data_IF_094717288999
#
_entry.id   IF_094717288999
#
_cell.length_a   1.000
_cell.length_b   1.000
_cell.length_c   1.000
_cell.angle_alpha   90.00
_cell.angle_beta   90.00
_cell.angle_gamma   90.00
#
_symmetry.space_group_name_H-M   'P 1'
#
loop_
_entity.id
_entity.type
_entity.pdbx_description
1 polymer ?
#
# COMPACT_ATOMS: atom_id res chain seq x y z
N UNK A 1 -19.18 2.19 30.80
CA UNK A 1 -19.82 2.63 29.54
C UNK A 1 -21.57 2.04 29.89
N UNK A 2 -22.42 2.91 29.24
CA UNK A 2 -23.85 1.89 28.65
C UNK A 2 -23.99 0.87 28.26
N UNK A 3 -24.38 -0.23 28.82
CA UNK A 3 -24.70 -1.22 28.39
C UNK A 3 -26.10 -2.31 28.63
N UNK A 4 -26.84 -2.04 27.88
CA UNK A 4 -28.34 -2.50 27.83
C UNK A 4 -29.15 -1.55 28.86
N UNK A 5 -28.96 -0.88 28.65
CA UNK A 5 -29.54 0.44 29.25
C UNK A 5 -28.90 1.04 30.95
N UNK A 6 -27.89 0.19 31.31
CA UNK A 6 -27.63 -0.14 32.59
C UNK A 6 -26.11 0.19 32.49
N UNK A 7 -25.95 1.56 33.40
CA UNK A 7 -24.30 1.43 33.66
C UNK A 7 -23.01 0.46 34.53
N UNK A 8 -22.49 0.06 33.29
CA UNK A 8 -21.34 -0.52 33.52
C UNK A 8 -19.42 0.08 33.42
N UNK A 9 -19.11 -0.57 34.60
CA UNK A 9 -17.78 0.02 35.07
C UNK A 9 -17.35 -0.95 34.34
N UNK A 10 -16.49 -0.36 32.99
CA UNK A 10 -15.20 -1.10 32.26
C UNK A 10 -14.10 -1.00 32.87
N UNK A 11 -13.81 -0.20 33.11
CA UNK A 11 -11.92 0.77 34.00
C UNK A 11 -12.48 1.45 35.18
N UNK A 12 -11.20 0.96 36.52
CA UNK A 12 -11.29 1.65 37.20
C UNK A 12 -9.82 2.17 37.49
N UNK A 13 -9.73 3.85 37.60
CA UNK A 13 -8.34 4.30 37.21
C UNK A 13 -8.03 4.63 38.75
N UNK A 14 -6.77 4.28 39.42
CA UNK A 14 -6.19 5.20 40.10
C UNK A 14 -4.86 5.70 39.76
N UNK A 15 -5.29 7.11 40.18
CA UNK A 15 -4.23 8.08 39.90
C UNK A 15 -3.51 8.30 40.85
N UNK A 16 -2.21 7.85 41.26
CA UNK A 16 -1.32 8.46 42.38
C UNK A 16 -0.34 9.25 41.75
N UNK A 17 0.44 9.99 42.53
CA UNK A 17 1.78 10.66 42.85
C UNK A 17 1.81 12.18 42.80
N UNK A 18 2.94 12.73 42.69
CA UNK A 18 2.79 14.19 42.74
C UNK A 18 3.59 14.88 41.64
N UNK A 19 3.06 15.35 40.72
CA UNK A 19 3.13 16.65 39.31
C UNK A 19 2.94 17.91 39.97
N UNK A 20 3.88 18.71 39.02
CA UNK A 20 3.88 20.35 38.76
C UNK A 20 3.07 20.68 38.15
N UNK A 21 2.99 19.58 36.69
CA UNK A 21 2.10 20.04 35.47
C UNK A 21 0.86 18.83 35.11
N UNK A 22 -0.28 19.30 34.30
CA UNK A 22 -1.18 18.57 33.90
C UNK A 22 -0.45 17.08 33.64
N UNK A 23 -1.53 16.26 34.54
CA UNK A 23 -1.51 14.73 34.26
C UNK A 23 -2.55 13.96 33.29
N UNK A 24 -1.99 13.27 32.39
CA UNK A 24 -2.71 13.09 31.40
C UNK A 24 -2.86 11.46 31.28
N UNK A 25 -4.01 10.78 31.72
CA UNK A 25 -4.63 9.04 32.07
C UNK A 25 -4.84 9.20 30.69
N UNK A 26 -4.55 8.15 29.99
CA UNK A 26 -5.34 7.56 28.85
C UNK A 26 -5.77 5.52 29.46
N UNK A 27 -7.17 5.62 28.66
CA UNK A 27 -7.83 3.72 29.27
C UNK A 27 -8.35 3.68 27.60
N UNK A 28 -7.44 2.30 27.09
CA UNK A 28 -8.23 1.75 25.75
C UNK A 28 -9.18 0.77 26.32
N UNK A 29 -10.16 1.02 26.12
CA UNK A 29 -11.79 0.07 26.08
C UNK A 29 -11.84 -0.40 24.89
N UNK A 30 -11.98 -1.76 24.47
CA UNK A 30 -12.31 -2.65 24.00
C UNK A 30 -13.29 -2.91 23.86
N UNK A 31 -14.04 -3.72 22.53
CA UNK A 31 -15.14 -4.30 22.70
C UNK A 31 -16.90 -3.47 22.96
N UNK A 32 -16.21 -2.19 22.34
CA UNK A 32 -17.30 -1.07 22.59
C UNK A 32 -18.69 -1.44 21.96
N UNK A 33 -20.12 -1.16 22.61
CA UNK A 33 -21.49 -1.16 22.04
C UNK A 33 -21.78 -0.89 20.84
N UNK A 34 -22.55 -1.21 19.99
CA UNK A 34 -23.00 -0.69 18.94
C UNK A 34 -23.32 0.59 18.85
N UNK A 35 -23.40 1.86 17.97
CA UNK A 35 -23.86 2.90 18.01
C UNK A 35 -25.26 3.84 18.22
N UNK A 36 -25.48 4.22 18.83
CA UNK A 36 -24.89 5.36 19.29
C UNK A 36 -24.88 4.86 21.11
N UNK A 37 -24.06 4.90 21.73
CA UNK A 37 -23.90 4.40 23.21
C UNK A 37 -23.21 5.83 23.99
N UNK A 38 -23.42 5.71 25.47
CA UNK A 38 -23.21 6.96 26.26
C UNK A 38 -21.78 6.36 26.97
N UNK A 39 -20.52 7.08 27.37
CA UNK A 39 -19.69 7.20 28.36
C UNK A 39 -19.74 8.32 29.43
N UNK A 40 -19.50 7.31 30.80
CA UNK A 40 -19.98 8.09 31.39
C UNK A 40 -18.42 8.07 32.47
N UNK A 41 -17.67 8.99 32.86
CA UNK A 41 -17.01 9.07 34.04
C UNK A 41 -17.39 9.68 35.46
N UNK A 42 -16.67 8.64 36.82
CA UNK A 42 -17.28 9.05 37.86
C UNK A 42 -15.91 8.62 38.21
N UNK A 43 -16.20 9.92 39.65
CA UNK A 43 -14.67 10.16 40.19
C UNK A 43 -15.63 9.37 41.70
N UNK A 44 -14.75 8.83 42.71
CA UNK A 44 -14.86 8.04 43.80
C UNK A 44 -14.90 8.87 44.61
N UNK A 45 -13.10 9.63 44.59
CA UNK A 45 -13.09 10.14 45.78
C UNK A 45 -13.40 11.65 45.84
N UNK A 46 -13.43 12.08 47.12
CA UNK A 46 -14.01 13.59 47.28
C UNK A 46 -12.90 15.32 46.45
N UNK A 47 -13.59 15.93 46.55
CA UNK A 47 -12.64 17.13 46.53
C UNK A 47 -11.52 17.38 47.07
N UNK A 48 -10.37 17.71 47.19
CA UNK A 48 -9.95 18.07 48.14
C UNK A 48 -9.88 19.80 48.52
N UNK A 49 -10.21 19.39 49.80
CA UNK A 49 -10.24 20.81 50.63
C UNK A 49 -9.29 21.56 51.30
N UNK A 50 -8.18 21.33 50.80
CA UNK A 50 -6.52 22.02 51.52
C UNK A 50 -5.76 22.30 49.82
N UNK A 51 -5.12 22.95 50.28
CA UNK A 51 -3.91 23.54 49.05
C UNK A 51 -2.70 22.88 48.58
N UNK A 52 -2.91 22.12 50.20
CA UNK A 52 -1.27 21.07 49.75
C UNK A 52 -1.92 20.09 48.70
N UNK A 53 -2.94 19.96 48.41
CA UNK A 53 -3.53 18.31 47.35
C UNK A 53 -4.18 19.05 46.32
N UNK A 54 -3.91 19.05 45.20
CA UNK A 54 -4.78 19.63 43.92
C UNK A 54 -5.15 18.33 43.34
N UNK A 55 -6.88 17.95 43.07
CA UNK A 55 -7.00 16.98 42.62
C UNK A 55 -8.19 16.84 41.77
N UNK A 56 -8.02 17.81 41.03
CA UNK A 56 -9.18 18.45 39.65
C UNK A 56 -8.89 17.81 38.57
N UNK A 57 -9.59 16.76 38.43
CA UNK A 57 -10.05 15.62 37.52
C UNK A 57 -11.05 16.01 36.61
N UNK A 58 -10.49 16.26 35.22
CA UNK A 58 -11.55 16.58 33.94
C UNK A 58 -11.40 15.41 32.66
N UNK A 59 -12.61 15.59 31.84
CA UNK A 59 -12.19 14.67 31.01
C UNK A 59 -11.26 15.29 29.79
N UNK A 60 -10.26 15.43 28.97
CA UNK A 60 -9.74 15.86 27.56
C UNK A 60 -10.47 15.50 26.82
N UNK A 61 -10.70 14.12 26.29
CA UNK A 61 -11.09 13.73 25.26
C UNK A 61 -11.43 12.44 24.88
N UNK A 62 -11.63 11.60 23.90
CA UNK A 62 -11.84 10.21 23.49
C UNK A 62 -11.49 10.25 22.18
N UNK A 63 -11.07 9.35 21.65
CA UNK A 63 -10.76 8.67 20.41
C UNK A 63 -11.19 7.55 20.07
N UNK A 64 -11.97 7.17 18.95
CA UNK A 64 -12.71 5.68 18.53
C UNK A 64 -11.49 5.38 17.31
N UNK A 65 -10.61 4.21 17.71
CA UNK A 65 -10.20 3.63 16.98
C UNK A 65 -10.91 2.72 16.45
N UNK A 66 -11.15 2.80 14.83
CA UNK A 66 -11.71 2.12 14.17
C UNK A 66 -11.11 1.38 13.29
N UNK A 67 -10.63 -0.19 13.49
CA UNK A 67 -9.82 -0.90 12.24
C UNK A 67 -10.53 -1.09 10.95
N UNK A 68 -10.70 -0.59 10.33
CA UNK A 68 -11.37 -1.16 9.00
C UNK A 68 -9.92 -2.24 8.49
N UNK A 69 -10.01 -3.38 7.88
CA UNK A 69 -9.56 -3.77 6.66
C UNK A 69 -9.17 -3.19 5.70
N UNK A 70 -8.89 -2.84 5.21
CA UNK A 70 -8.62 -2.27 3.96
C UNK A 70 -7.48 -3.19 2.98
N UNK A 71 -8.14 -3.96 2.10
CA UNK A 71 -7.81 -4.71 1.16
C UNK A 71 -7.40 -3.74 0.18
N UNK A 72 -5.75 -3.31 -0.09
CA UNK A 72 -5.18 -2.87 -1.39
C UNK A 72 -5.10 -3.57 -2.47
N UNK A 73 -6.43 -3.69 -2.95
CA UNK A 73 -5.87 -4.92 -4.13
C UNK A 73 -5.42 -4.49 -4.86
N UNK A 74 -4.20 -4.89 -6.08
CA UNK A 74 -3.42 -5.32 -6.73
C UNK A 74 -2.47 -3.81 -6.61
N UNK A 75 -1.98 -3.57 -5.61
CA UNK A 75 -0.88 -2.54 -4.83
C UNK A 75 -0.08 -3.39 -4.17
N UNK A 76 1.57 -3.28 -4.26
CA UNK A 76 2.52 -3.69 -3.61
C UNK A 76 2.92 -2.72 -2.49
N UNK A 77 2.97 -3.20 -1.61
CA UNK A 77 3.12 -2.54 -0.13
C UNK A 77 4.58 -2.52 0.36
N UNK A 78 5.09 -1.88 0.64
CA UNK A 78 6.34 -1.74 1.49
C UNK A 78 6.70 -1.14 2.77
N UNK A 79 6.31 -1.98 4.11
CA UNK A 79 6.69 -1.48 5.35
C UNK A 79 8.06 -1.36 5.49
N UNK A 80 8.51 -0.88 6.10
CA UNK A 80 9.85 -0.46 6.70
C UNK A 80 10.09 -0.06 8.03
N UNK A 81 10.11 -0.44 9.40
CA UNK A 81 10.33 0.03 10.13
C UNK A 81 11.67 -0.20 10.89
N UNK A 82 12.24 1.03 11.46
CA UNK A 82 13.72 1.38 11.73
C UNK A 82 13.85 2.19 12.99
N UNK A 83 15.06 1.75 13.77
CA UNK A 83 15.13 2.68 15.24
C UNK A 83 15.71 4.13 14.67
N UNK A 84 15.57 5.06 15.71
CA UNK A 84 15.20 6.52 14.70
C UNK A 84 17.06 6.81 15.63
N UNK A 85 17.20 6.34 16.82
CA UNK A 85 18.47 6.40 16.93
C UNK A 85 19.55 6.46 15.67
N UNK A 86 19.87 5.32 15.30
CA UNK A 86 20.40 4.88 13.90
C UNK A 86 20.39 6.50 13.00
N UNK A 87 19.64 6.52 12.61
CA UNK A 87 19.50 7.45 11.59
C UNK A 87 19.20 9.40 11.77
N UNK A 88 19.78 9.60 13.27
CA UNK A 88 20.48 10.83 13.56
C UNK A 88 18.99 11.92 13.45
N UNK A 89 17.76 11.53 13.57
CA UNK A 89 16.60 12.58 13.55
C UNK A 89 16.60 12.92 11.71
N UNK A 90 17.40 12.58 10.34
CA UNK A 90 17.33 12.35 9.61
C UNK A 90 15.87 12.11 8.72
N UNK A 91 15.49 11.69 7.93
CA UNK A 91 14.50 11.24 7.14
C UNK A 91 14.80 10.66 5.78
N UNK A 92 14.67 9.07 6.43
CA UNK A 92 15.51 7.90 5.57
C UNK A 92 15.05 8.46 3.72
N UNK A 93 15.66 8.09 3.05
CA UNK A 93 15.86 7.71 1.76
C UNK A 93 15.92 6.24 1.72
N UNK A 94 14.69 6.26 0.93
CA UNK A 94 15.01 4.81 0.24
C UNK A 94 14.80 4.54 -0.96
N UNK A 95 15.54 3.56 -2.07
CA UNK A 95 15.19 3.63 -3.06
C UNK A 95 15.05 2.18 -3.48
N UNK A 96 14.33 2.01 -4.25
CA UNK A 96 14.04 0.52 -4.92
C UNK A 96 14.28 0.00 -6.45
N UNK A 97 14.47 -1.06 -6.42
CA UNK A 97 15.02 -1.66 -8.07
C UNK A 97 13.54 -2.57 -8.25
N UNK A 98 12.81 -2.19 -8.86
CA UNK A 98 11.29 -3.04 -9.51
C UNK A 98 11.81 -3.46 -10.47
N UNK A 99 11.15 -4.70 -11.17
CA UNK A 99 10.94 -4.81 -12.37
C UNK A 99 9.73 -4.50 -12.85
N UNK A 100 8.13 -4.25 -12.42
CA UNK A 100 7.44 -3.08 -12.37
C UNK A 100 5.56 -4.56 -12.35
N UNK A 101 5.68 -4.59 -13.42
CA UNK A 101 3.82 -5.52 -13.43
C UNK A 101 4.61 -6.73 -14.58
N UNK A 102 3.76 -7.75 -14.36
CA UNK A 102 3.46 -8.59 -15.32
C UNK A 102 2.58 -8.44 -16.01
N UNK A 103 2.96 -8.49 -17.37
CA UNK A 103 2.05 -8.28 -18.83
C UNK A 103 1.80 -9.97 -19.12
N UNK A 104 1.06 -9.53 -20.24
CA UNK A 104 0.79 -10.87 -21.48
C UNK A 104 1.71 -10.86 -22.60
N UNK A 105 2.39 -11.66 -22.31
CA UNK A 105 3.41 -12.06 -23.28
C UNK A 105 3.41 -13.13 -24.21
N UNK A 106 3.63 -14.22 -25.69
CA UNK A 106 3.56 -15.08 -26.26
C UNK A 106 3.93 -16.23 -25.59
N UNK A 107 3.34 -17.03 -25.39
CA UNK A 107 3.68 -18.49 -25.19
C UNK A 107 5.03 -18.81 -24.99
N UNK A 108 5.57 -18.68 -26.35
CA UNK A 108 6.67 -19.26 -27.03
C UNK A 108 8.07 -17.83 -26.89
N UNK A 109 7.75 -17.21 -26.20
CA UNK A 109 8.59 -15.81 -25.67
C UNK A 109 9.24 -16.12 -24.32
N UNK A 110 11.03 -16.16 -24.37
CA UNK A 110 11.60 -15.73 -23.52
C UNK A 110 11.90 -14.36 -22.73
N UNK A 111 10.90 -14.02 -21.56
CA UNK A 111 11.26 -12.37 -21.73
C UNK A 111 13.05 -12.13 -21.00
N UNK A 112 13.18 -12.88 -20.58
CA UNK A 112 15.03 -12.87 -19.58
C UNK A 112 15.91 -13.18 -21.06
N UNK A 113 15.83 -13.55 -21.72
CA UNK A 113 16.96 -14.20 -22.53
C UNK A 113 16.54 -13.53 -23.94
N UNK A 114 15.10 -12.82 -24.47
CA UNK A 114 14.73 -12.28 -24.86
C UNK A 114 14.77 -13.01 -26.25
N UNK A 115 14.11 -14.20 -26.38
CA UNK A 115 14.08 -14.92 -27.31
C UNK A 115 12.82 -15.66 -27.45
N UNK A 116 12.69 -16.39 -28.67
CA UNK A 116 11.32 -16.95 -29.19
C UNK A 116 11.81 -18.59 -29.76
N UNK A 117 10.98 -19.17 -29.10
CA UNK A 117 11.15 -20.61 -29.43
C UNK A 117 10.00 -20.86 -30.38
N UNK A 118 10.64 -21.92 -31.69
CA UNK A 118 9.51 -22.53 -32.38
C UNK A 118 8.52 -21.24 -33.13
N UNK A 119 7.08 -21.86 -33.30
CA UNK A 119 6.18 -21.24 -33.96
C UNK A 119 5.31 -20.75 -33.04
N UNK A 120 4.77 -19.35 -33.23
CA UNK A 120 3.75 -19.13 -32.13
C UNK A 120 2.71 -19.52 -32.67
N UNK A 121 1.85 -20.07 -31.71
CA UNK A 121 0.18 -20.26 -31.86
C UNK A 121 -0.53 -19.26 -31.46
N UNK A 122 -0.34 -17.95 -31.28
CA UNK A 122 -1.25 -16.82 -30.79
C UNK A 122 -1.56 -16.93 -28.97
N UNK A 123 -1.58 -18.01 -28.52
CA UNK A 123 -1.71 -18.14 -26.80
C UNK A 123 -0.70 -16.76 -25.98
N UNK A 124 -1.06 -16.59 -25.15
CA UNK A 124 -0.69 -15.57 -24.51
C UNK A 124 -0.06 -16.11 -22.67
N UNK A 125 1.14 -16.01 -22.52
CA UNK A 125 1.24 -16.24 -20.82
C UNK A 125 1.80 -15.18 -20.17
N UNK A 126 1.59 -14.93 -18.59
CA UNK A 126 1.89 -13.65 -17.62
C UNK A 126 3.44 -13.67 -17.98
N UNK A 127 3.92 -12.52 -18.11
CA UNK A 127 5.35 -12.85 -17.60
C UNK A 127 5.88 -11.40 -17.35
N UNK A 128 7.18 -10.60 -16.63
CA UNK A 128 7.25 -9.46 -16.78
C UNK A 128 8.16 -9.36 -18.30
N UNK A 129 8.36 -8.29 -18.57
CA UNK A 129 8.87 -8.03 -19.99
C UNK A 129 9.08 -6.20 -19.71
N UNK A 130 9.83 -5.68 -20.54
CA UNK A 130 9.65 -4.25 -20.70
C UNK A 130 10.24 -4.43 -22.81
N UNK A 131 9.68 -5.29 -23.33
CA UNK A 131 9.50 -4.89 -24.56
C UNK A 131 8.49 -3.87 -24.95
N UNK A 132 8.55 -3.27 -25.27
CA UNK A 132 7.63 -2.14 -26.36
C UNK A 132 6.54 -2.55 -26.57
N UNK A 133 6.36 -3.71 -27.98
CA UNK A 133 5.33 -4.34 -28.15
C UNK A 133 4.15 -5.09 -27.20
N UNK A 134 5.05 -5.43 -26.39
CA UNK A 134 4.27 -5.88 -25.42
C UNK A 134 3.48 -5.25 -24.01
N UNK A 135 4.30 -4.15 -23.95
CA UNK A 135 3.83 -3.21 -22.74
C UNK A 135 2.95 -2.55 -23.50
N UNK A 136 2.56 -2.27 -25.04
CA UNK A 136 1.93 -1.76 -25.82
C UNK A 136 0.48 -2.62 -25.84
N UNK A 137 0.45 -4.12 -25.86
CA UNK A 137 -0.43 -4.81 -25.61
C UNK A 137 -1.24 -4.43 -24.68
N UNK A 138 -0.51 -4.20 -23.28
CA UNK A 138 -1.14 -4.58 -22.29
C UNK A 138 -1.98 -3.24 -21.91
N UNK A 139 -1.18 -2.38 -22.48
CA UNK A 139 -1.91 -0.80 -22.09
C UNK A 139 -3.05 -0.47 -22.99
N UNK A 140 -3.19 -1.05 -24.60
CA UNK A 140 -4.24 -1.19 -25.09
C UNK A 140 -5.96 -2.34 -24.61
N UNK A 141 -4.93 -3.58 -24.12
CA UNK A 141 -6.30 -4.49 -23.83
C UNK A 141 -6.33 -4.25 -22.19
N UNK A 142 -6.03 -3.70 -21.36
CA UNK A 142 -5.57 -3.79 -19.80
C UNK A 142 -7.44 -2.65 -19.59
N UNK A 143 -8.36 -3.49 -18.75
CA UNK A 143 -9.51 -3.11 -18.42
C UNK A 143 -9.40 -2.00 -16.87
N UNK A 144 -8.57 -1.70 -16.19
CA UNK A 144 -8.31 -1.11 -14.88
C UNK A 144 -7.55 0.96 -15.46
N UNK A 145 -6.29 0.00 -16.32
CA UNK A 145 -6.00 1.51 -16.96
C UNK A 145 -5.17 1.94 -17.76
N UNK A 146 -6.02 0.76 -19.16
CA UNK A 146 -5.73 0.98 -20.61
C UNK A 146 -7.12 1.29 -20.96
N UNK A 147 -6.63 0.79 -22.18
CA UNK A 147 -7.90 1.14 -23.26
C UNK A 147 -8.98 -0.27 -23.34
N UNK A 148 -8.71 -1.31 -22.43
CA UNK A 148 -9.49 -2.56 -22.60
C UNK A 148 -10.97 -2.23 -22.40
N UNK A 149 -11.46 -1.15 -21.96
CA UNK A 149 -13.02 -0.52 -21.45
C UNK A 149 -13.46 -0.40 -22.95
N UNK A 150 -12.24 0.14 -23.66
CA UNK A 150 -13.21 0.44 -25.48
C UNK A 150 -12.73 -0.55 -26.40
N UNK A 151 -11.49 -0.93 -26.46
CA UNK A 151 -11.00 -1.84 -27.27
C UNK A 151 -10.86 -3.42 -26.72
N UNK A 152 -11.16 -4.37 -27.37
CA UNK A 152 -11.03 -5.85 -26.47
C UNK A 152 -9.75 -6.39 -27.42
N UNK A 153 -9.45 -7.21 -27.12
CA UNK A 153 -8.11 -7.99 -27.72
C UNK A 153 -8.16 -8.61 -28.86
N UNK A 154 -9.56 -8.46 -29.73
CA UNK A 154 -9.88 -8.93 -30.74
C UNK A 154 -9.29 -7.53 -31.77
N UNK A 155 -9.64 -6.18 -31.52
CA UNK A 155 -9.11 -5.09 -31.82
C UNK A 155 -7.61 -4.76 -32.61
N UNK A 156 -7.21 -5.12 -31.57
CA UNK A 156 -5.40 -5.26 -31.24
C UNK A 156 -5.04 -6.45 -32.49
N UNK A 157 -4.23 -6.54 -32.95
CA UNK A 157 -3.08 -7.38 -34.23
C UNK A 157 -2.18 -7.96 -33.29
N UNK A 158 -2.15 -8.49 -32.77
CA UNK A 158 -1.09 -9.92 -31.70
C UNK A 158 -0.36 -9.94 -32.84
N UNK A 159 -0.51 -10.49 -34.28
CA UNK A 159 0.92 -10.90 -35.39
C UNK A 159 1.14 -9.78 -35.80
N UNK A 160 0.95 -8.74 -35.87
CA UNK A 160 1.62 -7.69 -36.16
C UNK A 160 2.53 -6.94 -34.93
N UNK A 161 2.14 -7.19 -33.96
CA UNK A 161 2.80 -6.83 -32.78
C UNK A 161 4.00 -7.78 -32.46
N UNK A 162 3.91 -9.25 -32.62
CA UNK A 162 4.92 -10.44 -32.68
C UNK A 162 5.75 -9.90 -33.26
N UNK A 163 5.72 -9.34 -34.47
CA UNK A 163 7.00 -8.98 -35.43
C UNK A 163 7.51 -8.27 -34.88
N UNK A 164 6.86 -6.83 -34.03
CA UNK A 164 7.71 -5.92 -33.73
C UNK A 164 8.24 -5.91 -32.68
N UNK A 165 7.79 -7.02 -31.75
CA UNK A 165 8.49 -7.66 -30.01
C UNK A 165 9.66 -8.36 -30.98
N UNK A 166 9.85 -9.03 -31.82
CA UNK A 166 11.12 -9.63 -32.59
C UNK A 166 11.79 -8.48 -32.88
N UNK A 167 11.27 -7.71 -33.69
CA UNK A 167 12.16 -6.30 -34.06
C UNK A 167 12.91 -5.43 -32.75
N UNK A 168 11.82 -5.18 -31.60
CA UNK A 168 12.71 -4.85 -30.33
C UNK A 168 13.83 -5.54 -29.40
N UNK A 169 13.17 -6.96 -29.62
CA UNK A 169 14.61 -8.01 -29.32
C UNK A 169 15.80 -8.10 -29.81
N UNK A 170 16.00 -7.53 -31.24
CA UNK A 170 16.93 -8.12 -31.55
C UNK A 170 18.49 -7.48 -30.95
N UNK A 171 19.98 -7.96 -31.00
CA UNK A 171 20.82 -7.77 -30.56
C UNK A 171 21.92 -6.43 -31.21
N UNK A 172 21.70 -5.55 -31.04
CA UNK A 172 22.43 -4.40 -31.40
C UNK A 172 23.71 -3.90 -30.70
N UNK A 173 24.74 -3.60 -31.48
CA UNK A 173 26.17 -2.95 -30.23
C UNK A 173 25.78 -2.28 -29.49
N UNK A 174 26.15 -2.03 -28.25
CA UNK A 174 26.05 -1.01 -27.43
C UNK A 174 26.94 0.02 -26.96
N UNK A 175 27.47 -0.06 -27.98
CA UNK A 175 29.12 0.93 -28.36
C UNK A 175 30.10 0.90 -27.21
N UNK A 176 30.09 -0.19 -26.21
CA UNK A 176 31.26 -0.52 -25.31
C UNK A 176 31.68 -1.60 -25.51
N UNK A 177 30.92 -2.54 -26.41
CA UNK A 177 31.71 -3.74 -26.85
C UNK A 177 31.24 -4.85 -26.28
N UNK A 178 29.70 -4.23 -26.14
CA UNK A 178 28.61 -5.13 -25.54
C UNK A 178 27.97 -5.57 -26.63
N UNK A 179 26.47 -5.89 -26.36
CA UNK A 179 25.29 -5.77 -27.12
C UNK A 179 23.98 -5.82 -26.10
N UNK A 180 23.17 -4.74 -26.68
CA UNK A 180 21.91 -4.73 -26.05
C UNK A 180 21.04 -5.12 -26.99
N UNK A 181 19.42 -5.24 -26.34
CA UNK A 181 17.91 -5.12 -27.15
C UNK A 181 17.90 -3.83 -27.77
N UNK A 182 17.53 -3.74 -28.77
CA UNK A 182 17.36 -2.59 -30.00
C UNK A 182 16.33 -1.50 -29.17
N UNK A 183 15.43 -2.03 -28.54
CA UNK A 183 14.41 -1.07 -28.21
C UNK A 183 14.15 -1.83 -26.59
N UNK A 184 14.05 -1.01 -25.76
CA UNK A 184 13.12 -0.82 -24.57
C UNK A 184 12.41 0.35 -23.57
N UNK A 185 11.05 -0.30 -22.81
CA UNK A 185 10.45 0.41 -22.49
C UNK A 185 10.28 0.32 -20.94
N UNK A 186 10.81 1.19 -20.18
CA UNK A 186 10.45 1.28 -18.90
C UNK A 186 9.96 2.51 -18.44
N UNK A 187 8.46 2.75 -17.60
CA UNK A 187 8.01 3.58 -17.81
C UNK A 187 6.59 3.81 -16.49
N UNK A 188 6.44 4.42 -15.59
CA UNK A 188 5.60 4.43 -14.73
C UNK A 188 4.27 5.27 -15.17
N UNK A 189 2.92 4.76 -15.04
CA UNK A 189 1.75 5.63 -14.94
C UNK A 189 1.50 6.56 -13.96
N UNK A 190 1.78 7.61 -14.21
CA UNK A 190 0.89 8.55 -12.74
C UNK A 190 -0.10 9.51 -13.23
N UNK A 191 -1.24 9.48 -12.45
CA UNK A 191 -2.31 10.57 -12.61
C UNK A 191 -1.38 12.07 -12.78
N UNK A 192 -1.86 12.46 -13.63
CA UNK A 192 -1.92 14.06 -13.81
C UNK A 192 -3.06 14.96 -13.27
#
# INVERSE_FOLDING_TARGET
LQRNGNWVTEKDVTINGKTTSQFLASVILDNLPPRPFNIRMVRETADSTTDQLQNRTLWSSYTEIIDVKQCYPNTAIVGLQVDAEQFGGQQMTVNYHIRGRIIQVPSNYDPEKRTYSGIWDGSLKPAYSNNPAWCLWDMLTHPRYGMGKRLGAADVDKWALYAIGQYCDQTVPDGFGGTEPRMTFNAYLAQQ
#
